data_IF_760237788751
#
_entry.id   IF_760237788751
#
_cell.length_a   1.000
_cell.length_b   1.000
_cell.length_c   1.000
_cell.angle_alpha   90.00
_cell.angle_beta   90.00
_cell.angle_gamma   90.00
#
_symmetry.space_group_name_H-M   'P 1'
#
loop_
_entity.id
_entity.type
_entity.pdbx_description
1 polymer ?
#
# COMPACT_ATOMS: atom_id res chain seq x y z
N UNK A 1 -3.40 28.24 1.36
CA UNK A 1 -2.82 26.85 1.76
C UNK A 1 -2.18 26.84 3.26
N UNK A 2 -1.77 25.86 4.24
CA UNK A 2 -0.90 26.10 5.16
C UNK A 2 0.03 25.75 4.02
N UNK A 3 -0.02 25.00 3.20
CA UNK A 3 1.32 24.84 2.30
C UNK A 3 2.08 26.08 1.92
N UNK A 4 1.10 26.81 1.12
CA UNK A 4 1.54 28.22 0.79
C UNK A 4 1.94 29.43 1.70
N UNK A 5 2.13 29.16 3.36
CA UNK A 5 2.19 30.03 4.32
C UNK A 5 3.37 30.36 4.55
N UNK A 6 3.97 29.89 3.46
CA UNK A 6 5.69 29.73 3.85
C UNK A 6 6.20 29.54 5.66
N UNK A 7 5.60 28.59 6.55
CA UNK A 7 5.40 28.22 8.09
C UNK A 7 6.91 26.98 7.63
N UNK A 8 7.84 27.74 8.62
CA UNK A 8 9.27 27.17 8.56
C UNK A 8 8.83 25.86 10.01
N UNK A 9 7.93 25.81 10.03
CA UNK A 9 7.57 23.94 11.61
C UNK A 9 6.17 24.03 11.10
N UNK A 10 5.91 22.66 11.20
CA UNK A 10 4.39 21.51 11.59
C UNK A 10 3.96 22.58 12.63
N UNK A 11 2.57 23.06 12.51
CA UNK A 11 2.06 23.36 13.44
C UNK A 11 1.44 22.85 14.72
N UNK A 12 1.33 23.02 15.89
CA UNK A 12 1.41 22.06 16.96
C UNK A 12 0.50 21.27 16.90
N UNK A 13 -1.10 21.75 16.13
CA UNK A 13 -2.17 20.78 16.10
C UNK A 13 -2.17 19.47 15.31
N UNK A 14 -1.13 19.38 14.17
CA UNK A 14 -0.83 18.19 13.48
C UNK A 14 0.19 17.33 14.02
N UNK A 15 1.10 17.83 15.07
CA UNK A 15 1.90 17.08 15.66
C UNK A 15 1.51 15.98 16.31
N UNK A 16 1.55 14.96 15.79
CA UNK A 16 1.18 13.61 16.61
C UNK A 16 1.42 13.54 17.93
N UNK A 17 0.83 12.66 18.89
CA UNK A 17 1.46 12.39 20.25
C UNK A 17 3.02 11.36 20.08
N UNK A 18 3.58 11.88 20.89
CA UNK A 18 4.88 11.07 21.26
C UNK A 18 4.80 9.71 20.69
N UNK A 19 4.08 8.96 21.78
CA UNK A 19 2.79 7.62 21.24
C UNK A 19 2.91 7.52 20.02
N UNK A 20 2.30 8.34 19.09
CA UNK A 20 1.86 7.64 17.49
C UNK A 20 3.00 8.26 16.86
N UNK A 21 4.13 8.64 16.91
CA UNK A 21 4.95 9.13 16.66
C UNK A 21 5.70 8.05 15.61
N UNK A 22 6.29 8.25 14.14
CA UNK A 22 6.97 6.97 13.29
C UNK A 22 8.35 7.35 14.34
N UNK A 23 8.46 5.81 14.48
CA UNK A 23 9.17 5.36 15.66
C UNK A 23 10.68 5.42 14.02
N UNK A 24 11.45 5.97 13.58
CA UNK A 24 12.58 5.96 13.01
C UNK A 24 13.58 5.30 13.77
N UNK A 25 13.65 3.70 13.81
CA UNK A 25 14.50 2.81 14.24
C UNK A 25 15.92 3.00 13.52
N UNK A 26 16.92 3.27 13.70
CA UNK A 26 17.78 3.00 12.14
C UNK A 26 17.66 1.57 11.89
N UNK A 27 17.73 1.01 13.16
CA UNK A 27 18.24 -0.47 13.16
C UNK A 27 16.93 -1.88 13.05
N UNK A 28 16.20 -0.85 12.46
CA UNK A 28 14.56 -1.42 12.10
C UNK A 28 14.97 -1.03 10.94
N UNK A 29 15.96 -0.20 10.07
CA UNK A 29 15.73 -0.15 8.43
C UNK A 29 15.09 -1.25 8.06
N UNK A 30 14.11 -0.84 7.70
CA UNK A 30 13.18 -1.74 6.40
C UNK A 30 13.39 -3.21 6.71
N UNK A 31 12.21 -3.36 8.32
CA UNK A 31 11.44 -4.50 7.94
C UNK A 31 10.63 -4.21 6.67
N UNK A 32 10.57 -4.58 5.36
CA UNK A 32 9.65 -4.57 4.32
C UNK A 32 9.08 -5.73 4.86
N UNK A 33 7.39 -5.04 5.15
CA UNK A 33 6.36 -5.97 4.63
C UNK A 33 6.26 -6.59 3.09
N UNK A 34 6.91 -7.55 3.30
CA UNK A 34 6.58 -8.00 2.21
C UNK A 34 4.99 -8.34 1.81
N UNK A 35 4.30 -7.50 1.78
CA UNK A 35 2.98 -7.35 1.22
C UNK A 35 2.75 -8.28 -0.03
N UNK A 36 2.13 -9.14 -0.16
CA UNK A 36 1.33 -9.89 -1.23
C UNK A 36 1.20 -9.34 -2.61
N UNK A 37 1.45 -9.57 -3.67
CA UNK A 37 1.50 -8.71 -4.87
C UNK A 37 0.83 -9.61 -5.77
N UNK A 38 -0.79 -9.56 -6.10
CA UNK A 38 -1.62 -10.63 -6.87
C UNK A 38 -1.60 -10.05 -8.17
N UNK A 39 -1.29 -11.02 -9.73
CA UNK A 39 -1.37 -10.34 -10.46
C UNK A 39 -3.10 -10.94 -11.34
N UNK A 40 -3.17 -10.06 -11.66
CA UNK A 40 -4.73 -10.19 -12.07
C UNK A 40 -5.02 -10.61 -13.82
N UNK A 41 -3.84 -10.44 -15.01
CA UNK A 41 -3.67 -10.72 -15.59
C UNK A 41 -4.61 -12.41 -15.79
N UNK A 42 -3.88 -13.69 -15.04
CA UNK A 42 -4.34 -14.64 -14.49
C UNK A 42 -5.90 -14.79 -14.56
N UNK A 43 -6.45 -13.47 -14.11
CA UNK A 43 -8.25 -14.15 -13.29
C UNK A 43 -8.73 -14.65 -15.07
N UNK A 44 -8.24 -13.92 -16.19
CA UNK A 44 -9.04 -14.64 -17.15
C UNK A 44 -8.68 -15.80 -17.98
N UNK A 45 -7.45 -16.60 -17.31
CA UNK A 45 -7.14 -18.18 -17.68
C UNK A 45 -8.11 -18.84 -16.95
N UNK A 46 -8.82 -20.05 -17.42
CA UNK A 46 -9.57 -20.53 -16.53
C UNK A 46 -8.81 -21.85 -15.76
N UNK A 47 -7.82 -21.70 -16.34
CA UNK A 47 -6.86 -22.86 -15.45
C UNK A 47 -6.18 -22.28 -14.25
N UNK A 48 -6.17 -20.78 -14.22
CA UNK A 48 -5.17 -20.16 -13.55
C UNK A 48 -6.29 -19.58 -12.34
N UNK A 49 -7.45 -19.25 -12.84
CA UNK A 49 -8.00 -18.43 -12.15
C UNK A 49 -8.10 -18.70 -10.46
N UNK A 50 -8.75 -20.31 -10.27
CA UNK A 50 -8.89 -20.63 -9.12
C UNK A 50 -7.34 -20.38 -8.26
N UNK A 51 -6.31 -20.45 -9.04
CA UNK A 51 -5.36 -20.05 -8.04
C UNK A 51 -5.33 -18.59 -7.39
N UNK A 52 -5.53 -17.92 -8.32
CA UNK A 52 -5.38 -16.20 -8.18
C UNK A 52 -6.67 -16.24 -7.62
N UNK A 53 -7.54 -16.91 -7.18
CA UNK A 53 -8.98 -16.66 -6.16
C UNK A 53 -7.86 -16.59 -5.13
N UNK A 54 -7.43 -18.26 -4.82
CA UNK A 54 -6.92 -18.51 -3.63
C UNK A 54 -5.92 -17.50 -3.01
N UNK A 55 -5.02 -16.83 -3.75
CA UNK A 55 -3.90 -16.04 -3.44
C UNK A 55 -4.32 -14.60 -2.81
N UNK A 56 -5.64 -14.33 -3.44
CA UNK A 56 -6.27 -12.91 -3.30
C UNK A 56 -6.80 -13.55 -1.62
N UNK A 57 -7.59 -14.75 -1.11
CA UNK A 57 -8.07 -15.17 -0.11
C UNK A 57 -7.15 -15.20 0.95
N UNK A 58 -5.78 -16.12 0.84
CA UNK A 58 -4.76 -16.15 1.51
C UNK A 58 -4.52 -14.46 1.84
N UNK A 59 -3.95 -13.46 0.86
CA UNK A 59 -3.91 -11.97 1.34
C UNK A 59 -4.79 -11.66 2.72
N UNK A 60 -6.18 -11.47 2.29
CA UNK A 60 -7.36 -11.41 2.83
C UNK A 60 -7.47 -11.52 4.52
N UNK A 61 -6.77 -13.20 4.47
CA UNK A 61 -6.86 -13.59 5.45
C UNK A 61 -5.24 -13.21 7.21
N UNK A 62 -4.48 -13.26 5.76
CA UNK A 62 -3.02 -12.78 6.62
C UNK A 62 -2.86 -11.79 6.92
N UNK A 63 -3.03 -10.70 5.34
CA UNK A 63 -2.50 -9.15 5.97
C UNK A 63 -3.89 -8.48 6.12
N UNK A 64 -5.20 -9.07 5.48
CA UNK A 64 -5.64 -7.60 5.02
C UNK A 64 -5.81 -6.36 4.45
N UNK A 65 -4.97 -6.81 3.91
CA UNK A 65 -4.02 -5.54 2.99
C UNK A 65 -3.12 -6.64 1.62
N UNK A 66 -3.06 -5.79 0.20
CA UNK A 66 -2.07 -6.72 -0.58
C UNK A 66 -2.30 -5.88 -1.67
N UNK A 67 -1.23 -5.49 -2.80
CA UNK A 67 -1.03 -5.27 -4.18
C UNK A 67 -1.63 -5.52 -5.50
N UNK A 68 -2.01 -5.18 -6.46
CA UNK A 68 -2.35 -5.71 -7.35
C UNK A 68 -1.70 -4.97 -8.70
N UNK A 69 -1.02 -5.92 -9.21
CA UNK A 69 -0.78 -5.60 -10.91
C UNK A 69 -1.42 -6.16 -11.97
N UNK A 70 -1.24 -5.49 -13.30
CA UNK A 70 -2.19 -6.10 -14.73
C UNK A 70 -3.60 -5.77 -14.29
N UNK A 71 -3.84 -4.95 -13.47
CA UNK A 71 -5.84 -4.86 -13.53
C UNK A 71 -6.34 -4.53 -14.12
N UNK A 72 -5.66 -4.16 -15.60
CA UNK A 72 -6.78 -3.92 -16.54
C UNK A 72 -7.03 -1.96 -16.88
N UNK A 73 -6.87 -1.97 -15.48
CA UNK A 73 -6.97 -0.17 -15.92
C UNK A 73 -5.91 1.13 -16.65
N UNK A 74 -5.97 1.56 -17.47
CA UNK A 74 -5.15 1.98 -18.00
C UNK A 74 -4.26 2.92 -17.44
N UNK A 75 -2.81 3.51 -17.38
CA UNK A 75 -2.08 3.99 -16.35
C UNK A 75 -2.03 5.56 -17.18
N UNK A 76 -2.96 5.82 -17.99
CA UNK A 76 -3.26 6.91 -18.32
C UNK A 76 -3.87 7.53 -16.92
N UNK A 77 -5.65 6.61 -16.91
CA UNK A 77 -6.35 7.06 -16.21
C UNK A 77 -6.23 6.61 -14.19
N UNK A 78 -4.54 6.02 -14.16
CA UNK A 78 -4.41 5.88 -12.87
C UNK A 78 -3.61 7.08 -12.51
N UNK A 79 -3.21 7.78 -13.56
CA UNK A 79 -2.06 9.06 -13.52
C UNK A 79 -2.83 10.41 -13.72
N UNK A 80 -3.99 10.50 -14.23
CA UNK A 80 -4.59 11.75 -14.10
C UNK A 80 -5.36 12.08 -12.43
#
# INVERSE_FOLDING_TARGET
ALTESNVHRVPTRYILPPSQRPMFCPSIGTKTINLPVVDLAFLHDPLLRPRVIHEIEMACKGFGFFQIINHGISTSVVKD
#
